data_IF_822547224910
#
_entry.id   IF_822547224910
#
_cell.length_a   1.000
_cell.length_b   1.000
_cell.length_c   1.000
_cell.angle_alpha   90.00
_cell.angle_beta   90.00
_cell.angle_gamma   90.00
#
_symmetry.space_group_name_H-M   'P 1'
#
loop_
_entity.id
_entity.type
_entity.pdbx_description
1 polymer ?
#
# COMPACT_ATOMS: atom_id res chain seq x y z
N UNK A 1 2.95 21.00 2.11
CA UNK A 1 3.17 19.65 1.50
C UNK A 1 3.10 18.62 2.40
N UNK A 2 2.56 17.84 2.76
CA UNK A 2 1.92 16.74 3.53
C UNK A 2 2.22 15.12 2.41
N UNK A 3 3.27 14.58 3.94
CA UNK A 3 3.73 13.28 3.24
C UNK A 3 3.00 11.88 3.91
N UNK A 4 2.28 11.03 3.83
CA UNK A 4 1.97 10.46 4.29
C UNK A 4 2.92 8.41 4.44
N UNK A 5 2.84 7.78 5.41
CA UNK A 5 3.67 6.23 5.49
C UNK A 5 2.30 5.40 5.45
N UNK A 6 2.03 5.00 4.00
CA UNK A 6 1.44 3.77 3.65
C UNK A 6 2.16 2.48 3.76
N UNK A 7 1.46 1.62 4.59
CA UNK A 7 1.70 -0.21 4.50
C UNK A 7 0.78 -0.62 3.31
N UNK A 8 1.51 -1.15 2.71
CA UNK A 8 0.58 -2.23 1.74
C UNK A 8 0.62 -3.65 2.49
N UNK A 9 -0.27 -4.07 2.94
CA UNK A 9 -0.79 -4.79 3.66
C UNK A 9 -1.07 -5.92 2.50
N UNK A 10 -0.44 -6.63 1.86
CA UNK A 10 -0.31 -7.71 0.81
C UNK A 10 -1.21 -9.21 1.21
N UNK A 11 -1.70 -10.19 0.43
CA UNK A 11 -2.24 -11.68 1.05
C UNK A 11 -0.95 -11.93 0.76
N UNK A 12 -0.62 -11.94 -0.59
CA UNK A 12 1.32 -12.50 -0.48
C UNK A 12 2.46 -11.67 -0.95
N UNK A 13 3.41 -12.22 -1.82
CA UNK A 13 4.57 -11.78 -2.25
C UNK A 13 4.50 -11.27 -3.25
N UNK A 14 3.14 -11.82 -4.21
CA UNK A 14 3.28 -10.71 -5.45
C UNK A 14 2.67 -9.87 -5.38
N UNK A 15 2.10 -8.85 -4.52
CA UNK A 15 1.77 -7.51 -4.29
C UNK A 15 0.76 -7.20 -5.18
N UNK A 16 -0.09 -8.21 -5.63
CA UNK A 16 -1.42 -7.80 -6.58
C UNK A 16 -2.77 -7.76 -5.73
N UNK A 17 -2.79 -8.00 -4.36
CA UNK A 17 -3.98 -8.33 -3.79
C UNK A 17 -3.38 -7.68 -2.34
N UNK A 18 -3.16 -5.78 -2.31
CA UNK A 18 -2.79 -5.24 -0.88
C UNK A 18 -4.14 -4.51 -0.46
N UNK A 19 -4.53 -4.32 0.70
CA UNK A 19 -4.94 -3.05 1.58
C UNK A 19 -3.52 -2.32 1.76
N UNK A 20 -4.23 -0.74 1.08
CA UNK A 20 -3.63 0.32 1.57
C UNK A 20 -4.02 1.25 3.45
N UNK A 21 -3.09 0.95 4.09
CA UNK A 21 -3.38 1.42 5.74
C UNK A 21 -2.45 2.63 5.44
N UNK A 22 -3.06 3.75 6.20
CA UNK A 22 -2.15 5.26 6.62
C UNK A 22 -1.46 4.98 8.18
N UNK A 23 -0.01 4.37 7.69
CA UNK A 23 0.44 4.32 9.13
C UNK A 23 0.85 5.43 10.39
N UNK A 24 1.12 6.35 9.26
CA UNK A 24 1.84 7.42 9.55
C UNK A 24 1.46 8.83 8.50
N UNK A 25 1.93 10.38 9.44
CA UNK A 25 1.80 11.27 8.28
C UNK A 25 2.47 12.13 8.65
N UNK A 26 3.59 13.24 8.09
CA UNK A 26 4.70 14.69 8.41
C UNK A 26 3.62 15.82 7.57
N UNK A 27 4.09 16.31 8.06
CA UNK A 27 3.90 18.05 7.51
C UNK A 27 4.69 18.73 7.81
N UNK A 28 5.26 19.34 7.02
CA UNK A 28 6.17 20.91 6.60
C UNK A 28 7.38 20.51 5.49
N UNK A 29 8.22 21.13 5.44
CA UNK A 29 9.54 21.09 4.42
C UNK A 29 10.31 19.55 4.77
N UNK A 30 10.17 19.35 5.67
CA UNK A 30 11.21 17.97 6.25
C UNK A 30 10.35 16.91 5.91
N UNK A 31 8.86 16.62 5.60
CA UNK A 31 7.79 16.02 5.84
C UNK A 31 8.35 14.76 4.80
N UNK A 32 9.09 14.68 3.74
CA UNK A 32 9.52 13.30 2.88
C UNK A 32 10.53 12.99 3.81
N UNK A 33 11.56 13.25 3.80
CA UNK A 33 12.92 12.88 4.57
C UNK A 33 12.90 12.28 6.19
N UNK A 34 11.32 13.07 6.95
CA UNK A 34 11.02 12.04 7.80
C UNK A 34 10.33 10.79 7.79
N UNK A 35 9.41 10.58 6.66
CA UNK A 35 8.83 9.51 6.14
C UNK A 35 9.91 8.25 5.78
N UNK A 36 11.31 8.68 4.93
CA UNK A 36 12.09 8.10 4.05
C UNK A 36 12.89 7.78 5.54
N UNK A 37 13.31 8.28 6.73
CA UNK A 37 13.63 8.19 7.57
C UNK A 37 13.19 6.59 8.77
N UNK A 38 11.92 7.03 8.89
CA UNK A 38 11.36 5.84 9.33
C UNK A 38 11.11 4.40 8.56
N UNK A 39 10.92 4.60 7.33
CA UNK A 39 11.17 3.52 6.62
C UNK A 39 11.88 2.07 6.77
N UNK A 40 13.19 2.04 6.85
CA UNK A 40 14.00 1.49 7.07
C UNK A 40 14.01 0.76 8.86
N UNK A 41 13.40 1.37 9.74
CA UNK A 41 13.11 0.70 10.93
C UNK A 41 12.03 -0.10 10.64
N UNK A 42 10.94 0.15 10.26
CA UNK A 42 9.79 -0.02 10.15
C UNK A 42 10.10 -1.41 9.48
N UNK A 43 10.70 -1.31 8.37
CA UNK A 43 10.85 -3.10 7.60
C UNK A 43 12.02 -4.14 8.07
N UNK A 44 13.02 -3.64 9.06
CA UNK A 44 13.17 -4.13 10.16
C UNK A 44 12.66 -4.67 10.89
N UNK A 45 11.62 -4.11 11.70
CA UNK A 45 10.67 -4.24 12.32
C UNK A 45 10.00 -5.50 11.86
N UNK A 46 9.47 -5.77 10.32
CA UNK A 46 8.96 -7.21 10.36
C UNK A 46 9.81 -7.82 10.22
N UNK A 47 9.27 -9.07 10.50
CA UNK A 47 9.39 -10.70 10.28
C UNK A 47 9.58 -10.68 8.58
N UNK A 48 10.94 -12.16 8.59
CA UNK A 48 11.19 -12.19 7.37
C UNK A 48 10.15 -12.07 6.44
N UNK A 49 8.97 -13.35 6.76
CA UNK A 49 7.74 -13.43 5.72
C UNK A 49 6.96 -12.41 5.22
N UNK A 50 6.82 -10.94 6.39
CA UNK A 50 6.37 -9.87 6.07
C UNK A 50 6.98 -8.95 5.38
N UNK A 51 8.28 -8.76 5.17
CA UNK A 51 9.21 -8.34 4.70
C UNK A 51 8.58 -8.43 3.08
N UNK A 52 8.83 -9.79 2.86
CA UNK A 52 8.61 -10.70 1.14
C UNK A 52 7.50 -9.46 0.76
N UNK A 53 6.45 -9.69 1.77
CA UNK A 53 4.81 -9.23 1.22
C UNK A 53 4.28 -7.90 1.56
N UNK A 54 4.69 -7.40 2.38
CA UNK A 54 4.44 -5.95 2.91
C UNK A 54 5.27 -5.07 2.45
N UNK A 55 4.84 -3.69 2.18
CA UNK A 55 5.62 -2.73 1.95
C UNK A 55 5.41 -1.53 3.04
N UNK A 56 6.42 -0.33 3.45
CA UNK A 56 5.99 0.65 3.20
C UNK A 56 6.29 1.74 2.33
N UNK A 57 5.68 3.01 2.29
CA UNK A 57 5.53 3.79 0.82
C UNK A 57 5.50 5.16 1.66
N UNK A 58 6.68 5.99 1.17
CA UNK A 58 5.98 7.11 1.65
C UNK A 58 5.65 8.40 -0.02
N UNK A 59 4.44 8.51 0.14
CA UNK A 59 3.39 9.09 -0.42
C UNK A 59 3.09 10.76 -0.06
N UNK A 60 3.66 11.81 -1.08
CA UNK A 60 3.33 12.83 -1.03
C UNK A 60 1.79 13.23 -1.20
N UNK A 61 1.25 14.03 -0.75
CA UNK A 61 -0.18 14.54 -0.42
C UNK A 61 -0.10 15.51 -1.91
N UNK A 62 -0.33 15.23 -3.13
CA UNK A 62 -0.62 16.19 -4.17
C UNK A 62 -0.37 15.31 -5.57
N UNK A 63 0.12 14.21 -5.64
CA UNK A 63 -0.27 13.71 -6.96
C UNK A 63 -1.46 12.33 -6.85
N UNK A 64 -2.27 12.32 -6.99
CA UNK A 64 -3.16 11.51 -6.92
C UNK A 64 -3.20 10.73 -8.09
N UNK A 65 -2.44 10.08 -8.05
CA UNK A 65 -2.49 8.79 -9.28
C UNK A 65 -3.62 7.81 -7.62
N UNK A 66 -4.93 7.46 -7.90
CA UNK A 66 -5.81 6.73 -7.62
C UNK A 66 -5.33 6.07 -6.48
N UNK A 67 -5.59 5.52 -5.49
CA UNK A 67 -4.95 4.21 -5.36
C UNK A 67 -5.88 3.50 -6.36
N UNK A 68 -4.67 2.38 -7.34
CA UNK A 68 -5.26 1.39 -7.87
C UNK A 68 -6.86 0.69 -7.54
N UNK A 69 -7.47 0.71 -7.11
CA UNK A 69 -9.16 0.79 -7.04
C UNK A 69 -8.18 -0.99 -7.58
N UNK A 70 -8.03 -2.10 -7.03
CA UNK A 70 -8.48 -3.12 -7.32
C UNK A 70 -10.19 -3.36 -7.73
N UNK A 71 -10.26 -3.13 -8.60
CA UNK A 71 -11.72 -3.58 -9.35
C UNK A 71 -11.13 -5.10 -9.78
N UNK A 72 -11.27 -6.09 -8.59
CA UNK A 72 -11.41 -7.34 -8.94
C UNK A 72 -12.68 -7.21 -9.76
N UNK A 73 -13.35 -6.65 -11.08
CA UNK A 73 -13.90 -7.36 -11.62
C UNK A 73 -14.74 -8.37 -11.56
N UNK A 74 -15.67 -8.66 -10.45
CA UNK A 74 -16.32 -9.80 -10.67
C UNK A 74 -16.61 -10.46 -11.96
N UNK A 75 -15.54 -11.21 -12.69
CA UNK A 75 -16.08 -11.80 -13.35
C UNK A 75 -17.29 -12.76 -13.84
N UNK A 76 -18.44 -11.88 -14.05
CA UNK A 76 -19.51 -12.07 -14.54
C UNK A 76 -19.21 -13.08 -15.38
N UNK A 77 -19.18 -14.44 -15.50
CA UNK A 77 -19.69 -15.97 -15.86
C UNK A 77 -20.90 -15.61 -16.16
N UNK A 78 -21.49 -15.12 -17.43
CA UNK A 78 -22.62 -15.32 -17.38
C UNK A 78 -22.70 -16.98 -17.52
N UNK A 79 -23.40 -17.97 -16.75
CA UNK A 79 -23.56 -19.33 -16.99
C UNK A 79 -24.71 -19.28 -17.29
N UNK A 80 -25.14 -19.82 -18.18
CA UNK A 80 -26.69 -19.75 -19.37
C UNK A 80 -26.99 -21.66 -18.45
N UNK A 81 -27.83 -21.49 -17.58
CA UNK A 81 -28.62 -22.78 -17.15
C UNK A 81 -29.34 -22.69 -17.66
N UNK A 82 -29.19 -23.88 -18.77
CA UNK A 82 -30.40 -24.59 -19.19
C UNK A 82 -31.11 -25.35 -19.08
N UNK A 83 -32.45 -25.45 -18.06
CA UNK A 83 -33.35 -26.74 -17.51
C UNK A 83 -34.06 -26.63 -19.04
#
# INVERSE_FOLDING_TARGET
MTVFLLLYLCADATRTDCQVVKANSWSGPYANEQCAAAVPGLTKALTAPNRERHRFVCETQGAVAKPAEHTAQPARIHQSFRM
#
